data_IF_779603217981
#
_entry.id   IF_779603217981
#
_cell.length_a   1.000
_cell.length_b   1.000
_cell.length_c   1.000
_cell.angle_alpha   90.00
_cell.angle_beta   90.00
_cell.angle_gamma   90.00
#
_symmetry.space_group_name_H-M   'P 1'
#
loop_
_entity.id
_entity.type
_entity.pdbx_description
1 polymer ?
#
# COMPACT_ATOMS: atom_id res chain seq x y z
N UNK A 1 -66.32 23.20 5.89
CA UNK A 1 -65.42 22.62 5.39
C UNK A 1 -64.37 23.28 5.06
N UNK A 2 -63.98 24.21 4.85
CA UNK A 2 -63.11 25.10 4.79
C UNK A 2 -61.72 24.98 5.63
N UNK A 3 -61.97 25.04 7.17
CA UNK A 3 -60.82 24.78 7.84
C UNK A 3 -60.45 23.35 8.13
N UNK A 4 -60.75 22.46 7.34
CA UNK A 4 -60.20 21.17 6.66
C UNK A 4 -58.87 21.11 5.99
N UNK A 5 -59.48 21.86 4.52
CA UNK A 5 -58.36 22.09 3.79
C UNK A 5 -57.31 22.99 4.60
N UNK A 6 -57.64 24.19 5.71
CA UNK A 6 -56.37 25.16 6.04
C UNK A 6 -55.42 24.05 6.70
N UNK A 7 -56.22 23.08 7.78
CA UNK A 7 -54.91 22.76 8.19
C UNK A 7 -54.06 21.57 7.67
N UNK A 8 -54.70 21.06 6.51
CA UNK A 8 -54.08 20.35 5.27
C UNK A 8 -52.67 21.02 4.95
N UNK A 9 -53.52 22.08 4.92
CA UNK A 9 -52.35 23.13 4.04
C UNK A 9 -51.06 23.70 4.89
N UNK A 10 -51.60 23.79 5.95
CA UNK A 10 -50.31 23.83 7.65
C UNK A 10 -49.52 22.64 7.86
N UNK A 11 -50.29 21.76 7.68
CA UNK A 11 -49.46 20.44 7.69
C UNK A 11 -48.38 20.18 6.00
N UNK A 12 -49.32 20.54 4.93
CA UNK A 12 -47.58 20.20 3.89
C UNK A 12 -47.29 21.12 4.05
N UNK A 13 -47.26 22.79 4.67
CA UNK A 13 -46.51 23.84 4.31
C UNK A 13 -45.35 23.49 5.34
N UNK A 14 -45.94 23.12 6.29
CA UNK A 14 -45.10 22.25 8.15
C UNK A 14 -44.09 21.21 7.30
N UNK A 15 -44.44 19.55 6.62
CA UNK A 15 -43.48 19.23 5.91
C UNK A 15 -42.55 19.56 4.64
N UNK A 16 -42.62 20.14 3.82
CA UNK A 16 -41.99 21.22 2.70
C UNK A 16 -40.75 21.91 3.66
N UNK A 17 -41.59 22.19 4.78
CA UNK A 17 -40.57 23.58 5.39
C UNK A 17 -39.39 22.40 6.19
N UNK A 18 -39.72 20.83 6.76
CA UNK A 18 -39.08 20.11 7.41
C UNK A 18 -38.10 19.46 6.61
N UNK A 19 -38.60 19.23 5.50
CA UNK A 19 -38.05 18.14 4.33
C UNK A 19 -36.46 18.93 4.12
N UNK A 20 -37.07 20.86 3.45
CA UNK A 20 -35.93 21.79 3.06
C UNK A 20 -34.77 22.00 4.06
N UNK A 21 -35.41 22.07 5.17
CA UNK A 21 -34.22 22.06 6.69
C UNK A 21 -33.50 20.79 6.86
N UNK A 22 -33.92 19.67 6.74
CA UNK A 22 -33.46 18.23 6.49
C UNK A 22 -32.43 18.40 5.23
N UNK A 23 -32.32 18.99 4.63
CA UNK A 23 -31.50 18.97 3.21
C UNK A 23 -30.58 19.51 3.68
N UNK A 24 -30.94 21.12 3.93
CA UNK A 24 -30.02 21.93 3.90
C UNK A 24 -28.87 21.60 5.42
N UNK A 25 -29.74 20.79 6.76
CA UNK A 25 -28.47 20.93 7.51
C UNK A 25 -27.90 19.38 7.23
N UNK A 26 -28.18 18.49 6.41
CA UNK A 26 -27.50 16.77 6.38
C UNK A 26 -26.07 17.78 5.09
N UNK A 27 -26.65 18.17 4.37
CA UNK A 27 -25.22 19.22 3.64
C UNK A 27 -24.33 19.86 4.01
N UNK A 28 -24.59 20.70 5.03
CA UNK A 28 -24.01 21.36 6.29
C UNK A 28 -23.25 20.49 7.20
N UNK A 29 -23.53 19.43 7.19
CA UNK A 29 -22.70 18.47 8.61
C UNK A 29 -22.00 17.53 7.39
N UNK A 30 -22.05 17.32 5.84
CA UNK A 30 -21.49 16.84 5.54
C UNK A 30 -20.55 17.90 5.07
N UNK A 31 -20.60 18.90 4.42
CA UNK A 31 -19.35 19.62 3.75
C UNK A 31 -18.46 19.96 5.47
N UNK A 32 -19.10 20.33 6.73
CA UNK A 32 -17.86 20.32 7.68
C UNK A 32 -17.40 19.19 7.66
N UNK A 33 -17.64 17.54 7.20
CA UNK A 33 -16.61 16.19 7.24
C UNK A 33 -15.48 16.73 6.40
N UNK A 34 -16.28 16.64 5.34
CA UNK A 34 -15.12 16.70 3.80
C UNK A 34 -14.64 17.98 4.29
N UNK A 35 -14.45 19.21 4.44
CA UNK A 35 -13.45 20.72 5.26
C UNK A 35 -12.70 19.60 6.13
N UNK A 36 -13.22 18.70 7.38
CA UNK A 36 -11.97 18.49 8.31
C UNK A 36 -11.21 17.41 7.48
N UNK A 37 -11.51 16.74 6.72
CA UNK A 37 -11.03 15.53 5.76
C UNK A 37 -9.49 16.46 5.11
N UNK A 38 -10.34 17.33 4.50
CA UNK A 38 -9.09 17.81 3.51
C UNK A 38 -7.81 18.00 4.41
N UNK A 39 -8.11 19.14 5.58
CA UNK A 39 -7.33 19.67 6.17
C UNK A 39 -6.55 18.46 7.09
N UNK A 40 -6.64 17.04 7.00
CA UNK A 40 -6.12 16.35 7.64
C UNK A 40 -5.40 15.68 6.22
N UNK A 41 -5.75 15.28 4.80
CA UNK A 41 -5.58 14.65 4.07
C UNK A 41 -3.98 16.17 3.70
N UNK A 42 -4.11 17.34 4.23
CA UNK A 42 -3.28 18.18 3.51
C UNK A 42 -1.82 18.24 4.23
N UNK A 43 -2.39 17.89 5.48
CA UNK A 43 -1.13 17.90 7.03
C UNK A 43 -0.32 16.32 6.81
N UNK A 44 -1.17 15.31 6.49
CA UNK A 44 -0.73 13.90 6.22
C UNK A 44 0.16 14.44 4.44
N UNK A 45 0.28 15.02 3.67
CA UNK A 45 0.92 15.22 2.35
C UNK A 45 1.97 15.93 2.85
N UNK A 46 1.83 17.01 3.89
CA UNK A 46 2.98 18.44 4.05
C UNK A 46 3.92 17.33 4.88
N UNK A 47 3.63 16.56 5.65
CA UNK A 47 4.23 15.23 6.65
C UNK A 47 4.74 13.99 5.53
N UNK A 48 4.55 13.80 4.56
CA UNK A 48 5.18 12.76 3.79
C UNK A 48 6.03 13.64 2.80
N UNK A 49 5.78 14.64 2.70
CA UNK A 49 6.87 15.72 1.44
C UNK A 49 7.93 15.74 2.11
N UNK A 50 8.07 16.01 3.91
CA UNK A 50 9.22 15.93 4.43
C UNK A 50 9.45 15.07 4.82
N UNK A 51 9.28 13.72 4.93
CA UNK A 51 9.73 12.88 4.64
C UNK A 51 10.58 12.15 3.69
N UNK A 52 9.81 12.69 2.95
CA UNK A 52 10.63 12.41 1.21
C UNK A 52 11.92 13.42 1.09
N UNK A 53 11.92 14.54 1.42
CA UNK A 53 13.53 15.39 1.42
C UNK A 53 14.20 14.39 2.36
N UNK A 54 14.16 14.24 3.94
CA UNK A 54 14.84 13.26 4.57
C UNK A 54 15.49 12.40 4.01
N UNK A 55 14.63 11.26 3.15
CA UNK A 55 14.95 10.29 2.31
C UNK A 55 15.67 10.42 1.26
N UNK A 56 15.58 11.70 0.41
CA UNK A 56 16.44 12.16 -0.42
C UNK A 56 17.67 12.48 -0.04
N UNK A 57 18.03 13.01 1.23
CA UNK A 57 18.80 13.40 1.77
C UNK A 57 20.07 12.12 2.84
N UNK A 58 19.32 10.87 2.93
CA UNK A 58 19.75 10.20 3.68
C UNK A 58 20.06 8.67 2.43
N UNK A 59 19.43 8.95 1.49
CA UNK A 59 20.18 8.11 -0.20
C UNK A 59 21.03 9.24 -0.89
N UNK A 60 21.45 9.80 -0.77
CA UNK A 60 22.46 11.12 -1.17
C UNK A 60 23.71 9.70 -1.40
N UNK A 61 24.27 9.76 -2.84
CA UNK A 61 25.11 8.64 -3.13
C UNK A 61 26.71 9.35 -2.31
N UNK A 62 27.12 10.45 -2.63
CA UNK A 62 28.12 10.63 -1.86
C UNK A 62 28.27 10.03 -0.25
N UNK A 63 26.94 10.60 0.80
CA UNK A 63 26.92 10.01 1.56
C UNK A 63 27.13 8.45 1.57
N UNK A 64 26.57 7.33 0.67
CA UNK A 64 26.86 6.51 0.79
C UNK A 64 27.90 6.03 0.47
N UNK A 65 28.75 6.53 -0.61
CA UNK A 65 30.02 6.08 -1.19
C UNK A 65 30.81 6.52 0.39
N UNK A 66 30.59 7.30 0.54
CA UNK A 66 31.89 7.86 2.06
C UNK A 66 31.47 6.73 3.14
N UNK A 67 30.09 6.26 3.22
CA UNK A 67 29.40 5.57 4.19
C UNK A 67 30.24 4.20 4.00
N UNK A 68 30.27 3.55 2.76
CA UNK A 68 30.83 2.48 2.15
C UNK A 68 31.82 2.37 2.24
N UNK A 69 32.93 3.44 2.00
CA UNK A 69 34.37 3.54 2.22
C UNK A 69 34.59 3.78 4.07
N UNK A 70 34.09 3.93 5.07
CA UNK A 70 34.11 3.92 6.06
C UNK A 70 33.82 2.43 6.34
N UNK A 71 32.60 1.93 6.13
CA UNK A 71 32.99 0.64 6.61
C UNK A 71 33.35 -0.76 5.58
N UNK A 72 34.26 -0.41 4.70
CA UNK A 72 34.90 -0.88 4.28
C UNK A 72 35.58 -2.75 4.33
N UNK A 73 36.26 -2.53 5.68
CA UNK A 73 36.82 -3.34 6.47
C UNK A 73 35.67 -4.54 6.57
N UNK A 74 34.67 -4.34 7.08
CA UNK A 74 33.02 -4.96 7.82
C UNK A 74 32.36 -5.78 6.81
N UNK A 75 31.73 -4.82 5.54
CA UNK A 75 31.07 -4.67 4.44
C UNK A 75 31.75 -5.67 3.16
N UNK A 76 32.57 -5.48 2.81
CA UNK A 76 33.65 -6.13 1.60
C UNK A 76 33.13 -6.25 0.46
N UNK A 77 32.14 -4.60 0.45
CA UNK A 77 31.37 -4.21 -0.87
C UNK A 77 32.48 -4.38 -1.93
N UNK A 78 32.57 -5.29 -2.93
CA UNK A 78 32.92 -4.74 -4.57
C UNK A 78 31.72 -4.30 -5.20
N UNK A 79 32.50 -3.55 -6.51
CA UNK A 79 31.08 -3.43 -7.21
C UNK A 79 30.72 -4.07 -7.92
N UNK A 80 29.45 -4.33 -8.20
CA UNK A 80 28.83 -5.53 -8.87
C UNK A 80 29.14 -5.41 -10.39
N UNK A 81 29.79 -6.50 -11.13
CA UNK A 81 30.59 -6.97 -12.61
C UNK A 81 29.07 -6.59 -13.27
N UNK A 82 29.42 -6.20 -14.64
CA UNK A 82 27.91 -6.37 -15.08
C UNK A 82 26.98 -7.75 -15.41
N UNK A 83 28.39 -8.65 -15.52
CA UNK A 83 28.22 -10.22 -15.76
C UNK A 83 26.90 -10.61 -14.39
N UNK A 84 27.19 -10.41 -13.59
CA UNK A 84 26.41 -10.61 -12.10
C UNK A 84 24.65 -9.93 -11.96
N UNK A 85 24.27 -8.92 -12.80
CA UNK A 85 22.92 -8.82 -13.41
C UNK A 85 22.19 -9.20 -14.40
N UNK A 86 21.34 -10.35 -13.94
CA UNK A 86 20.68 -11.20 -15.00
C UNK A 86 19.81 -10.35 -15.26
N UNK A 87 19.21 -10.73 -16.94
CA UNK A 87 17.84 -10.11 -17.72
C UNK A 87 16.73 -11.57 -16.93
N UNK A 88 15.84 -11.12 -17.30
CA UNK A 88 14.55 -11.94 -16.34
C UNK A 88 14.13 -13.07 -17.65
N UNK A 89 15.00 -12.69 -18.79
CA UNK A 89 14.97 -14.21 -19.33
C UNK A 89 15.61 -15.02 -19.57
N UNK A 90 16.70 -14.07 -18.36
CA UNK A 90 17.99 -15.70 -17.93
C UNK A 90 18.03 -15.73 -16.73
N UNK A 91 16.43 -15.83 -16.28
CA UNK A 91 16.40 -16.35 -14.76
C UNK A 91 16.01 -17.89 -14.98
N UNK A 92 16.49 -19.01 -14.26
CA UNK A 92 15.90 -20.04 -14.12
C UNK A 92 14.53 -19.82 -13.93
N UNK A 93 13.79 -21.20 -14.55
CA UNK A 93 12.74 -21.48 -14.57
C UNK A 93 12.14 -21.50 -12.74
N UNK A 94 10.94 -20.87 -12.40
CA UNK A 94 10.91 -20.99 -10.74
C UNK A 94 10.65 -22.30 -10.36
N UNK A 95 11.63 -23.02 -9.46
CA UNK A 95 11.60 -23.98 -8.68
C UNK A 95 10.20 -24.72 -8.67
N UNK A 96 9.26 -24.18 -8.67
CA UNK A 96 7.84 -24.82 -8.46
C UNK A 96 7.35 -25.19 -9.51
N UNK A 97 7.66 -24.91 -11.34
CA UNK A 97 7.50 -25.31 -11.98
C UNK A 97 7.81 -26.41 -12.80
N UNK A 98 9.09 -26.80 -12.07
CA UNK A 98 10.09 -28.12 -12.64
C UNK A 98 9.35 -29.75 -12.06
N UNK A 99 8.95 -30.43 -13.18
CA UNK A 99 8.55 -31.75 -12.88
C UNK A 99 9.78 -32.35 -11.74
N UNK A 100 8.97 -33.18 -10.71
CA UNK A 100 9.89 -34.15 -9.88
C UNK A 100 11.05 -34.86 -10.53
N UNK A 101 11.97 -34.63 -10.29
CA UNK A 101 13.01 -35.45 -10.67
C UNK A 101 12.78 -36.83 -11.00
N UNK A 102 13.47 -37.46 -11.97
CA UNK A 102 12.72 -38.99 -12.38
C UNK A 102 14.52 -39.57 -10.88
N UNK A 103 13.49 -40.40 -10.14
CA UNK A 103 15.04 -41.06 -9.62
C UNK A 103 15.67 -41.57 -9.75
N UNK A 104 16.95 -40.90 -10.04
CA UNK A 104 18.52 -41.09 -10.52
C UNK A 104 19.13 -41.57 -9.11
N UNK A 105 18.74 -43.01 -8.99
CA UNK A 105 19.49 -43.57 -7.73
C UNK A 105 21.33 -43.59 -7.65
N UNK A 106 21.11 -41.96 -7.60
CA UNK A 106 22.98 -42.09 -6.82
C UNK A 106 22.66 -40.83 -6.38
N UNK A 107 22.12 -40.54 -4.81
CA UNK A 107 22.80 -39.64 -4.14
C UNK A 107 22.12 -39.82 -2.60
N UNK A 108 21.50 -40.87 -1.90
CA UNK A 108 20.82 -40.89 -0.75
C UNK A 108 21.86 -39.87 0.44
N UNK A 109 21.67 -38.42 0.28
CA UNK A 109 22.55 -37.70 1.80
C UNK A 109 22.36 -35.95 1.15
N UNK A 110 21.11 -35.64 2.13
CA UNK A 110 21.58 -34.55 2.18
C UNK A 110 19.45 -33.76 1.99
N UNK A 111 19.46 -33.54 3.41
CA UNK A 111 18.32 -31.95 3.34
C UNK A 111 16.81 -32.24 2.43
N UNK A 112 16.41 -32.48 1.50
CA UNK A 112 15.29 -32.97 1.14
C UNK A 112 14.46 -33.45 1.32
N UNK A 113 14.38 -34.17 2.30
CA UNK A 113 13.31 -34.64 2.82
C UNK A 113 12.65 -34.18 4.47
N UNK A 114 12.73 -33.05 4.97
CA UNK A 114 12.99 -32.02 6.04
C UNK A 114 11.75 -31.05 5.55
N UNK A 115 11.56 -30.45 4.15
CA UNK A 115 10.71 -29.55 3.59
C UNK A 115 9.71 -29.63 3.51
N UNK A 116 8.24 -29.91 4.29
CA UNK A 116 7.27 -30.61 3.76
C UNK A 116 6.93 -29.11 3.36
N UNK A 117 5.68 -28.95 2.51
CA UNK A 117 5.71 -27.79 2.11
C UNK A 117 4.90 -26.51 2.46
N UNK A 118 5.27 -25.54 3.57
CA UNK A 118 4.56 -24.65 3.77
C UNK A 118 3.66 -23.83 3.82
N UNK A 119 1.97 -24.54 3.88
CA UNK A 119 0.72 -24.10 2.68
C UNK A 119 0.31 -22.56 3.61
N UNK A 120 1.17 -22.08 3.84
CA UNK A 120 0.92 -20.49 4.35
C UNK A 120 0.77 -19.47 2.86
N UNK A 121 -0.21 -19.05 2.43
CA UNK A 121 -0.80 -18.30 2.00
C UNK A 121 -0.04 -16.66 2.08
N UNK A 122 0.89 -16.73 2.16
CA UNK A 122 1.30 -15.02 1.98
C UNK A 122 0.87 -14.17 1.24
N UNK A 123 -0.19 -13.19 1.55
CA UNK A 123 -1.00 -12.40 0.53
C UNK A 123 -0.42 -11.78 -0.06
N UNK A 124 0.71 -11.86 -0.52
CA UNK A 124 1.50 -10.89 -1.34
C UNK A 124 1.14 -11.80 -3.39
N UNK A 125 -0.04 -11.86 -3.72
CA UNK A 125 -0.49 -11.67 -4.85
C UNK A 125 -1.59 -11.29 -4.89
N UNK A 126 -1.59 -10.02 -5.22
CA UNK A 126 -2.42 -9.48 -6.04
C UNK A 126 -2.33 -7.54 -6.58
N UNK A 127 -1.22 -7.71 -7.76
CA UNK A 127 -2.16 -7.11 -8.68
C UNK A 127 -1.01 -6.59 -9.92
#
# INVERSE_FOLDING_TARGET
>A
MLRTLDIVLIVIMTAAATVTYTIKHRAENKREEVRRLDAAIKLEEDTIDLLKADWALLTQPNRLERLVAAFAADLQLAPTPPTQLARPEELPMLKADLPPPEEDKKAKDGVAAVIEADNIKTGSVAR
#
